data_IF_827988131371
#
_entry.id   IF_827988131371
#
_cell.length_a   1.000
_cell.length_b   1.000
_cell.length_c   1.000
_cell.angle_alpha   90.00
_cell.angle_beta   90.00
_cell.angle_gamma   90.00
#
_symmetry.space_group_name_H-M   'P 1'
#
loop_
_entity.id
_entity.type
_entity.pdbx_description
1 polymer ?
#
# COMPACT_ATOMS: atom_id res chain seq x y z
N UNK A 1 -20.34 -0.13 -20.90
CA UNK A 1 -19.29 0.44 -21.12
C UNK A 1 -19.14 1.19 -19.45
N UNK A 2 -18.02 0.08 -18.86
CA UNK A 2 -18.37 0.78 -17.23
C UNK A 2 -17.48 1.97 -17.16
N UNK A 3 -17.22 3.35 -16.47
CA UNK A 3 -16.70 4.14 -16.31
C UNK A 3 -15.40 3.72 -15.42
N UNK A 4 -14.41 3.80 -16.05
CA UNK A 4 -12.74 3.71 -14.89
C UNK A 4 -12.53 4.76 -13.91
N UNK A 5 -13.45 4.80 -12.99
CA UNK A 5 -12.89 5.94 -11.59
C UNK A 5 -11.52 6.62 -11.72
N UNK A 6 -10.46 5.76 -12.04
CA UNK A 6 -9.25 6.60 -11.92
C UNK A 6 -9.17 7.56 -13.12
N UNK A 7 -9.72 7.80 -14.34
CA UNK A 7 -10.08 8.80 -14.70
C UNK A 7 -10.46 10.10 -14.06
N UNK A 8 -11.84 10.02 -13.43
CA UNK A 8 -12.34 10.48 -12.76
C UNK A 8 -11.03 11.48 -11.46
N UNK A 9 -10.56 10.57 -11.16
CA UNK A 9 -9.75 10.95 -10.61
C UNK A 9 -8.96 11.78 -10.44
N UNK A 10 -7.87 11.44 -11.35
CA UNK A 10 -7.12 12.29 -12.46
C UNK A 10 -7.75 13.54 -12.99
N UNK A 11 -8.82 13.77 -13.03
CA UNK A 11 -9.15 15.06 -14.15
C UNK A 11 -9.90 15.73 -12.73
N UNK A 12 -10.09 15.27 -11.73
CA UNK A 12 -10.35 16.36 -10.27
C UNK A 12 -8.60 16.42 -9.77
N UNK A 13 -7.58 15.63 -9.70
CA UNK A 13 -6.62 16.18 -9.41
C UNK A 13 -6.04 17.27 -10.26
N UNK A 14 -6.11 17.28 -11.62
CA UNK A 14 -5.70 18.22 -12.68
C UNK A 14 -6.41 19.74 -12.13
N UNK A 15 -8.20 19.84 -12.08
CA UNK A 15 -8.60 20.65 -11.54
C UNK A 15 -8.48 21.49 -10.21
N UNK A 16 -8.05 20.61 -9.32
CA UNK A 16 -7.48 21.32 -8.17
C UNK A 16 -6.21 21.67 -7.83
N UNK A 17 -4.90 21.40 -8.60
CA UNK A 17 -3.67 21.69 -9.19
C UNK A 17 -3.79 22.63 -9.85
N UNK A 18 -4.61 23.09 -10.74
CA UNK A 18 -4.82 24.14 -11.80
C UNK A 18 -5.35 25.72 -11.01
N UNK A 19 -6.33 24.87 -10.80
CA UNK A 19 -6.99 26.22 -8.91
C UNK A 19 -6.08 26.29 -8.79
N UNK A 20 -5.26 25.62 -7.93
CA UNK A 20 -4.38 26.15 -7.17
C UNK A 20 -3.10 27.06 -7.48
N UNK A 21 -2.83 26.88 -8.55
CA UNK A 21 -1.67 27.46 -9.93
C UNK A 21 -2.63 28.96 -9.76
N UNK A 22 -3.93 29.37 -10.22
CA UNK A 22 -4.32 30.33 -10.44
C UNK A 22 -4.73 31.13 -9.27
N UNK A 23 -4.56 30.78 -8.17
CA UNK A 23 -4.94 31.29 -6.78
C UNK A 23 -3.41 31.44 -6.55
N UNK A 24 -2.42 31.35 -6.84
CA UNK A 24 -1.13 31.58 -6.24
C UNK A 24 -0.59 31.05 -5.31
N UNK A 25 -1.41 29.48 -4.86
CA UNK A 25 -1.04 29.20 -3.78
C UNK A 25 0.00 29.26 -2.98
N UNK A 26 0.97 29.36 -1.35
CA UNK A 26 1.96 28.97 -1.68
C UNK A 26 1.87 27.84 -0.65
N UNK A 27 3.19 27.00 -1.35
CA UNK A 27 3.15 25.08 -0.79
C UNK A 27 4.15 25.41 0.17
N UNK A 28 4.23 24.78 1.66
CA UNK A 28 5.04 24.17 2.62
C UNK A 28 5.62 23.29 2.19
N UNK A 29 6.60 23.14 1.89
CA UNK A 29 7.06 21.58 1.64
C UNK A 29 7.53 21.24 3.72
N UNK A 30 7.28 19.71 3.75
CA UNK A 30 7.91 19.06 4.78
C UNK A 30 9.05 18.18 3.78
N UNK A 31 10.41 17.75 5.05
CA UNK A 31 11.03 17.22 4.51
C UNK A 31 11.02 15.92 3.85
N UNK A 32 9.91 15.43 4.15
CA UNK A 32 9.17 13.85 4.31
C UNK A 32 8.63 13.80 2.48
N UNK A 33 7.83 15.16 2.39
CA UNK A 33 7.36 15.70 0.21
C UNK A 33 8.52 15.56 -0.26
N UNK A 34 9.88 16.11 0.44
CA UNK A 34 11.00 16.33 -0.87
C UNK A 34 11.71 14.55 -1.06
N UNK A 35 11.37 13.72 -0.12
CA UNK A 35 11.80 12.55 -0.37
C UNK A 35 10.64 12.00 -1.15
N UNK A 36 9.41 12.07 -1.02
CA UNK A 36 8.19 11.58 -2.25
C UNK A 36 8.52 11.60 -3.65
N UNK A 37 8.95 12.99 -3.37
CA UNK A 37 8.85 13.50 -5.04
C UNK A 37 10.41 13.25 -5.70
N UNK A 38 11.18 13.06 -4.67
CA UNK A 38 12.26 12.29 -5.41
C UNK A 38 12.18 10.84 -5.83
N UNK A 39 11.29 9.88 -4.64
CA UNK A 39 10.84 8.93 -4.97
C UNK A 39 9.99 8.84 -6.41
N UNK A 40 9.02 8.97 -6.61
CA UNK A 40 7.80 9.42 -7.92
C UNK A 40 9.27 10.03 -9.40
N UNK A 41 10.02 11.16 -9.01
CA UNK A 41 11.17 11.45 -9.54
C UNK A 41 12.06 10.01 -10.05
N UNK A 42 12.18 9.18 -9.10
CA UNK A 42 13.12 8.20 -9.54
C UNK A 42 12.45 7.11 -10.84
N UNK A 43 10.93 7.05 -10.08
CA UNK A 43 9.78 6.25 -10.54
C UNK A 43 9.94 6.07 -12.28
N UNK A 44 9.57 8.00 -12.39
CA UNK A 44 9.09 8.63 -13.50
C UNK A 44 10.67 8.00 -14.59
N UNK A 45 11.59 8.70 -13.85
CA UNK A 45 13.39 8.23 -14.95
C UNK A 45 13.02 6.64 -15.28
N UNK A 46 12.81 5.74 -14.60
CA UNK A 46 12.68 4.62 -14.53
C UNK A 46 12.13 4.01 -16.06
N UNK A 47 11.15 4.93 -16.14
CA UNK A 47 10.49 4.30 -17.86
C UNK A 47 11.85 4.17 -19.02
N UNK A 48 12.35 5.12 -18.95
CA UNK A 48 13.79 4.97 -20.03
C UNK A 48 14.09 3.92 -19.68
N UNK A 49 14.38 3.38 -18.99
CA UNK A 49 14.82 1.52 -18.65
C UNK A 49 13.98 0.94 -19.58
N UNK A 50 12.59 1.13 -20.00
CA UNK A 50 11.13 0.06 -20.41
C UNK A 50 12.07 -0.40 -21.62
N UNK A 51 12.48 0.73 -22.48
CA UNK A 51 13.29 0.47 -23.95
C UNK A 51 14.46 -0.57 -23.95
N UNK A 52 14.58 -1.23 -22.67
CA UNK A 52 15.61 -2.62 -22.58
C UNK A 52 14.55 -3.65 -22.51
N UNK A 53 12.98 -4.10 -22.86
CA UNK A 53 12.42 -4.83 -22.21
C UNK A 53 12.09 -5.59 -23.54
N UNK A 54 11.72 -6.96 -23.48
CA UNK A 54 11.22 -7.59 -24.65
C UNK A 54 9.76 -7.30 -24.66
N UNK A 55 8.63 -7.48 -25.47
CA UNK A 55 7.41 -7.61 -26.01
C UNK A 55 6.40 -7.41 -24.67
N UNK A 56 6.44 -5.76 -24.53
CA UNK A 56 5.96 -4.80 -23.69
C UNK A 56 4.56 -5.22 -23.97
N UNK A 57 4.24 -5.34 -22.81
CA UNK A 57 2.08 -5.76 -22.89
C UNK A 57 1.67 -4.36 -23.00
N UNK A 58 1.19 -3.37 -23.89
CA UNK A 58 0.84 -1.71 -24.31
C UNK A 58 0.25 -1.89 -23.13
N UNK A 59 -1.41 -3.02 -23.03
CA UNK A 59 -2.67 -2.36 -22.12
C UNK A 59 -1.86 -1.80 -20.47
N UNK A 60 -1.32 -2.99 -20.50
CA UNK A 60 -0.77 -3.27 -19.00
C UNK A 60 0.44 -2.30 -18.65
N UNK A 61 1.56 -1.74 -19.34
CA UNK A 61 2.39 -0.55 -19.40
C UNK A 61 1.04 0.50 -19.16
N UNK A 62 -0.16 0.99 -19.95
CA UNK A 62 -0.67 1.86 -19.59
C UNK A 62 -0.90 2.37 -19.07
N UNK A 63 -1.73 0.87 -18.04
CA UNK A 63 -2.65 0.66 -16.60
C UNK A 63 -2.19 1.13 -15.33
N UNK A 64 -0.44 0.84 -15.37
CA UNK A 64 0.34 0.86 -14.38
C UNK A 64 0.65 2.45 -14.38
N UNK A 65 0.91 2.99 -15.73
CA UNK A 65 0.92 4.52 -16.18
C UNK A 65 -0.17 5.28 -15.49
N UNK A 66 -1.11 4.90 -15.79
CA UNK A 66 -2.18 5.59 -15.13
C UNK A 66 -2.38 5.84 -13.57
N UNK A 67 -2.27 4.27 -13.07
CA UNK A 67 -1.99 4.48 -11.23
C UNK A 67 -0.81 5.15 -10.89
N UNK A 68 0.41 5.18 -11.41
CA UNK A 68 0.86 5.64 -11.20
C UNK A 68 1.13 7.70 -11.11
N UNK A 69 0.72 7.73 -12.10
CA UNK A 69 0.54 9.25 -12.39
C UNK A 69 -0.62 9.79 -11.20
N UNK A 70 -1.81 8.52 -11.56
CA UNK A 70 -2.79 8.92 -10.42
C UNK A 70 -2.63 9.17 -8.83
N UNK A 71 -1.49 8.06 -8.12
CA UNK A 71 -1.11 7.98 -7.04
C UNK A 71 -0.13 9.80 -6.97
N UNK A 72 0.88 10.21 -8.05
CA UNK A 72 1.46 11.26 -8.17
C UNK A 72 0.90 12.60 -8.27
N UNK A 73 -0.06 12.63 -8.86
CA UNK A 73 -1.27 13.86 -8.91
C UNK A 73 -1.73 13.81 -7.44
N UNK A 74 -2.28 12.72 -6.65
CA UNK A 74 -2.73 12.38 -5.42
C UNK A 74 -1.86 12.99 -4.16
N UNK A 75 -0.63 12.95 -4.61
CA UNK A 75 0.69 13.73 -3.52
C UNK A 75 0.16 15.20 -3.66
N UNK A 76 0.54 15.22 -4.94
CA UNK A 76 0.46 16.87 -5.30
C UNK A 76 -0.91 17.78 -4.59
N UNK A 77 -1.89 17.13 -5.01
CA UNK A 77 -3.16 17.49 -4.42
C UNK A 77 -3.15 17.48 -3.01
N UNK A 78 -2.81 16.95 -1.97
CA UNK A 78 -2.29 16.79 -0.57
C UNK A 78 -1.45 17.48 -0.29
N UNK A 79 -0.23 17.71 -0.79
CA UNK A 79 0.80 18.75 -0.20
C UNK A 79 0.12 20.18 -0.42
N UNK A 80 -0.40 20.65 -1.69
CA UNK A 80 -1.06 21.82 -1.99
C UNK A 80 -2.05 22.21 -0.75
N UNK A 81 -3.29 20.93 -0.40
CA UNK A 81 -3.96 21.18 0.37
C UNK A 81 -3.89 21.18 1.89
N UNK A 82 -2.89 20.38 2.26
CA UNK A 82 -2.66 19.88 3.36
C UNK A 82 -2.52 20.77 4.73
N UNK A 83 -2.76 21.87 4.74
CA UNK A 83 -3.06 22.83 6.05
C UNK A 83 -4.48 23.01 5.81
N UNK A 84 -5.40 22.90 4.91
CA UNK A 84 -6.65 22.75 5.23
C UNK A 84 -7.45 22.19 5.39
N UNK A 85 -6.96 20.47 5.44
CA UNK A 85 -7.30 19.19 5.82
C UNK A 85 -6.95 18.91 7.40
N UNK A 86 -7.67 18.66 8.09
CA UNK A 86 -7.90 18.30 9.48
C UNK A 86 -8.21 17.03 9.34
N UNK A 87 -7.48 16.32 10.85
CA UNK A 87 -8.05 15.07 11.39
C UNK A 87 -9.78 14.67 11.41
N UNK A 88 -10.19 14.91 12.14
CA UNK A 88 -11.93 14.95 11.53
C UNK A 88 -12.69 14.57 10.21
N UNK A 89 -11.98 15.20 9.14
CA UNK A 89 -12.42 15.58 8.28
C UNK A 89 -11.51 14.47 7.41
N UNK A 90 -10.72 13.98 7.61
CA UNK A 90 -9.88 12.51 7.33
C UNK A 90 -10.28 11.54 7.74
N UNK A 91 -11.08 11.27 9.05
CA UNK A 91 -11.62 10.43 9.57
C UNK A 91 -12.68 10.27 8.99
N UNK A 92 -13.88 10.98 8.60
CA UNK A 92 -15.29 11.33 8.67
C UNK A 92 -14.87 10.63 6.92
N UNK A 93 -14.42 10.98 5.79
CA UNK A 93 -13.77 10.22 4.66
C UNK A 93 -13.81 8.93 4.95
N UNK A 94 -12.86 8.72 5.76
CA UNK A 94 -12.33 6.90 5.77
C UNK A 94 -13.22 6.28 6.72
N UNK A 95 -14.15 6.58 7.47
CA UNK A 95 -15.71 5.80 7.57
C UNK A 95 -16.72 5.85 6.56
N UNK A 96 -16.70 6.93 5.44
CA UNK A 96 -17.15 6.91 4.35
C UNK A 96 -17.00 5.49 3.25
N UNK A 97 -15.74 5.63 3.16
CA UNK A 97 -14.90 4.35 2.45
C UNK A 97 -14.84 3.20 2.79
N UNK A 98 -15.38 3.04 4.50
CA UNK A 98 -15.24 2.00 4.55
C UNK A 98 -16.88 1.08 4.77
N UNK A 99 -17.62 2.39 4.88
CA UNK A 99 -19.13 2.06 4.45
C UNK A 99 -19.18 1.44 3.26
N UNK A 100 -18.78 1.75 2.24
CA UNK A 100 -18.73 1.58 1.21
C UNK A 100 -18.21 0.12 0.46
N UNK A 101 -16.99 0.08 1.22
CA UNK A 101 -16.62 -1.22 1.25
C UNK A 101 -17.17 -2.23 1.94
N UNK A 102 -17.34 -2.07 3.01
CA UNK A 102 -18.34 -3.20 3.67
C UNK A 102 -19.90 -3.08 2.92
N UNK A 103 -20.75 -2.54 2.80
CA UNK A 103 -21.61 -2.43 1.07
C UNK A 103 -21.28 -3.71 0.41
N UNK A 104 -20.06 -3.16 -0.46
CA UNK A 104 -19.73 -4.55 -1.34
C UNK A 104 -19.56 -5.72 -1.11
N UNK A 105 -18.93 -6.01 0.46
CA UNK A 105 -18.71 -7.01 0.98
C UNK A 105 -20.33 -8.06 0.90
N UNK A 106 -21.12 -6.95 1.77
CA UNK A 106 -22.50 -7.66 1.40
C UNK A 106 -23.07 -7.88 0.47
N UNK A 107 -23.35 -7.11 -0.91
CA UNK A 107 -23.49 -7.23 -1.68
C UNK A 107 -23.20 -8.43 -2.88
N UNK A 108 -21.66 -8.56 -2.40
CA UNK A 108 -21.04 -10.14 -2.91
C UNK A 108 -21.67 -11.04 -2.24
N UNK A 109 -21.57 -11.27 -0.96
CA UNK A 109 -22.26 -12.30 -0.41
C UNK A 109 -23.55 -12.58 0.07
N UNK A 110 -24.39 -11.48 -0.58
CA UNK A 110 -25.98 -12.03 -0.89
C UNK A 110 -25.98 -12.18 -2.62
N UNK A 111 -25.12 -12.56 -3.37
CA UNK A 111 -25.02 -12.65 -4.79
C UNK A 111 -26.01 -11.42 -5.31
N UNK A 112 -25.97 -9.64 -4.74
CA UNK A 112 -26.92 -8.57 -5.21
C UNK A 112 -25.36 -8.22 -6.89
N UNK A 113 -26.02 -8.63 -7.99
CA UNK A 113 -24.91 -7.82 -8.78
C UNK A 113 -24.39 -6.44 -9.01
N UNK A 114 -22.85 -6.17 -8.36
CA UNK A 114 -22.67 -5.03 -8.71
C UNK A 114 -22.43 -4.75 -10.09
N UNK A 115 -22.67 -3.55 -10.25
CA UNK A 115 -22.58 -3.14 -11.69
C UNK A 115 -21.23 -3.51 -12.71
N UNK A 116 -21.05 -3.77 -13.86
CA UNK A 116 -19.35 -3.76 -14.08
C UNK A 116 -18.81 -3.15 -14.56
N UNK A 117 -19.61 -1.78 -14.49
CA UNK A 117 -19.20 -0.18 -14.42
C UNK A 117 -18.83 0.10 -13.40
N UNK A 118 -18.29 -0.61 -12.18
CA UNK A 118 -18.00 0.01 -10.77
C UNK A 118 -16.71 -0.99 -10.66
N UNK A 119 -16.61 -2.42 -11.59
CA UNK A 119 -15.63 -3.22 -10.72
C UNK A 119 -14.82 -3.65 -12.50
N UNK A 120 -13.78 -4.33 -12.28
CA UNK A 120 -13.11 -4.92 -13.55
C UNK A 120 -12.98 -5.80 -13.86
N UNK A 121 -13.89 -6.88 -13.46
CA UNK A 121 -14.55 -8.15 -14.24
C UNK A 121 -13.70 -9.61 -13.07
N UNK A 122 -12.94 -9.19 -12.40
CA UNK A 122 -12.27 -10.12 -11.51
C UNK A 122 -11.64 -10.00 -9.70
N UNK A 123 -11.81 -11.03 -9.45
CA UNK A 123 -11.83 -11.53 -7.97
C UNK A 123 -12.58 -10.72 -6.81
N UNK A 124 -13.61 -10.55 -6.68
CA UNK A 124 -14.79 -10.15 -5.66
C UNK A 124 -14.44 -11.00 -4.43
N UNK A 125 -14.43 -12.35 -4.95
CA UNK A 125 -14.35 -14.05 -4.73
C UNK A 125 -13.29 -14.44 -4.68
N UNK A 126 -12.22 -15.01 -4.13
CA UNK A 126 -11.22 -15.98 -4.21
C UNK A 126 -11.72 -17.13 -3.20
N UNK A 127 -12.20 -18.79 -4.44
CA UNK A 127 -12.45 -19.51 -3.89
C UNK A 127 -10.98 -20.81 -3.98
N UNK A 128 -11.56 -21.49 -3.07
CA UNK A 128 -10.27 -22.98 -3.33
C UNK A 128 -9.88 -23.16 -1.81
N UNK A 129 -9.11 -24.19 -1.91
CA UNK A 129 -8.88 -25.38 -0.08
C UNK A 129 -7.34 -24.20 0.63
N UNK A 130 -7.31 -23.45 -0.34
CA UNK A 130 -6.22 -22.22 0.50
C UNK A 130 -6.84 -21.30 0.90
N UNK A 131 -8.33 -20.62 0.34
CA UNK A 131 -8.85 -20.06 0.90
C UNK A 131 -9.81 -19.45 2.11
N UNK A 132 -9.52 -19.74 2.78
CA UNK A 132 -10.23 -20.32 3.70
C UNK A 132 -10.65 -19.13 5.13
N UNK A 133 -11.88 -18.74 5.08
CA UNK A 133 -12.59 -17.75 6.17
C UNK A 133 -12.42 -18.05 7.15
N UNK A 134 -12.93 -16.73 8.03
CA UNK A 134 -12.13 -17.22 9.48
C UNK A 134 -13.78 -18.20 9.94
N UNK A 135 -14.43 -18.26 9.40
CA UNK A 135 -16.63 -18.97 9.71
C UNK A 135 -16.08 -20.48 9.10
N UNK A 136 -14.59 -20.84 8.81
CA UNK A 136 -14.34 -22.28 7.70
C UNK A 136 -14.79 -22.26 6.34
N UNK A 137 -15.63 -21.58 5.79
CA UNK A 137 -15.77 -21.55 4.35
C UNK A 137 -14.20 -21.24 3.55
N UNK A 138 -14.46 -22.04 2.50
CA UNK A 138 -13.41 -21.63 1.98
C UNK A 138 -13.51 -21.01 0.48
N UNK A 139 -13.82 -20.04 0.72
CA UNK A 139 -13.53 -18.78 0.19
C UNK A 139 -13.54 -17.58 0.82
N UNK A 140 -12.90 -16.65 0.27
CA UNK A 140 -13.26 -15.10 0.72
C UNK A 140 -13.39 -14.03 -0.18
N UNK A 141 -14.08 -12.95 0.69
CA UNK A 141 -14.89 -12.30 0.15
C UNK A 141 -13.72 -10.77 -0.27
N UNK A 142 -13.25 -9.57 -0.85
CA UNK A 142 -12.51 -8.35 -1.11
C UNK A 142 -13.84 -7.42 -1.45
N UNK A 143 -14.75 -7.59 -2.40
CA UNK A 143 -15.94 -6.64 -2.57
C UNK A 143 -14.57 -5.12 -3.61
N UNK A 144 -15.21 -4.04 -3.18
CA UNK A 144 -14.33 -3.20 -4.10
C UNK A 144 -13.00 -3.34 -3.83
N UNK A 145 -12.22 -4.28 -3.04
CA UNK A 145 -10.98 -3.73 -2.88
C UNK A 145 -10.20 -4.82 -4.22
N UNK A 146 -10.70 -5.98 -4.50
CA UNK A 146 -10.72 -6.73 -5.86
C UNK A 146 -9.42 -8.15 -5.22
N UNK A 147 -9.14 -7.81 -4.20
CA UNK A 147 -8.09 -8.73 -3.74
C UNK A 147 -8.45 -8.74 -1.92
N UNK A 148 -8.31 -9.98 -1.33
CA UNK A 148 -8.95 -10.01 0.10
C UNK A 148 -7.96 -9.39 1.40
N UNK A 149 -6.62 -9.72 0.67
CA UNK A 149 -5.48 -9.28 1.40
C UNK A 149 -5.56 -8.03 1.56
N UNK A 150 -5.25 -6.89 0.58
CA UNK A 150 -6.04 -5.57 -0.01
C UNK A 150 -6.98 -5.30 1.22
N UNK A 151 -8.15 -5.86 1.10
CA UNK A 151 -9.36 -5.92 1.63
C UNK A 151 -9.03 -5.96 3.43
N UNK A 152 -8.08 -6.83 3.68
CA UNK A 152 -8.21 -7.09 5.11
C UNK A 152 -7.45 -6.28 6.15
N UNK A 153 -6.01 -5.55 4.52
CA UNK A 153 -5.19 -4.24 5.17
C UNK A 153 -5.95 -2.98 5.47
N UNK A 154 -7.22 -2.74 4.48
CA UNK A 154 -7.79 -1.35 4.64
C UNK A 154 -8.69 -1.43 6.26
N UNK A 155 -9.36 -3.08 6.22
CA UNK A 155 -10.07 -3.08 7.28
C UNK A 155 -9.74 -3.52 8.57
N UNK A 156 -8.34 -3.06 8.73
CA UNK A 156 -7.52 -3.56 10.12
C UNK A 156 -7.07 -1.88 10.09
N UNK A 157 -6.86 -1.24 8.82
CA UNK A 157 -6.17 0.00 9.32
C UNK A 157 -8.03 0.87 9.72
N UNK A 158 -8.87 0.89 8.95
CA UNK A 158 -9.72 0.93 9.72
C UNK A 158 -9.77 0.75 11.50
N UNK A 159 -9.85 -0.65 11.89
CA UNK A 159 -10.37 -0.98 12.85
C UNK A 159 -9.17 0.29 14.07
N UNK A 160 -8.07 -0.12 13.51
CA UNK A 160 -7.29 1.30 14.42
C UNK A 160 -7.64 2.44 14.29
N UNK A 161 -8.26 2.91 13.26
CA UNK A 161 -8.65 4.50 13.45
C UNK A 161 -9.44 4.60 14.61
N UNK A 162 -10.35 3.64 14.14
CA UNK A 162 -11.55 3.42 14.95
C UNK A 162 -11.28 3.50 16.44
N UNK A 163 -10.33 2.39 16.61
CA UNK A 163 -10.01 2.38 18.38
C UNK A 163 -9.07 3.84 19.02
N UNK A 164 -8.63 4.22 17.86
CA UNK A 164 -7.60 5.55 18.21
C UNK A 164 -7.90 6.57 18.68
N UNK A 165 -9.75 6.81 18.16
CA UNK A 165 -10.35 8.07 18.14
C UNK A 165 -11.36 8.29 19.16
N UNK A 166 -11.71 9.41 19.65
CA UNK A 166 -13.30 9.40 20.59
C UNK A 166 -14.33 8.93 19.57
N UNK A 167 -14.62 8.08 20.67
CA UNK A 167 -15.67 7.27 20.21
C UNK A 167 -17.15 7.75 19.49
N UNK A 168 -17.97 7.44 18.68
CA UNK A 168 -19.93 7.94 19.23
C UNK A 168 -20.31 6.73 18.97
N UNK A 169 -21.37 6.73 19.51
CA UNK A 169 -22.02 5.30 19.24
C UNK A 169 -22.12 4.49 18.48
N UNK A 170 -22.57 5.11 17.03
CA UNK A 170 -22.38 4.65 15.49
C UNK A 170 -20.88 4.14 15.23
N UNK A 171 -19.89 4.61 15.57
CA UNK A 171 -18.12 3.89 15.61
C UNK A 171 -18.38 2.38 16.20
N UNK A 172 -18.93 2.05 16.92
CA UNK A 172 -19.12 0.57 17.60
C UNK A 172 -19.43 -0.18 16.78
N UNK A 173 -21.07 0.14 16.02
CA UNK A 173 -21.77 -0.70 15.01
C UNK A 173 -20.67 -1.03 13.47
N UNK A 174 -20.10 0.19 13.13
CA UNK A 174 -19.12 -0.03 12.36
C UNK A 174 -17.59 -0.86 12.71
N UNK A 175 -17.98 -0.93 13.76
CA UNK A 175 -16.16 -1.65 14.17
C UNK A 175 -16.71 -3.18 14.28
N UNK A 176 -18.03 -3.70 14.75
CA UNK A 176 -18.74 -5.04 14.75
C UNK A 176 -18.62 -5.44 12.83
N UNK A 177 -19.19 -4.44 11.82
CA UNK A 177 -18.94 -4.75 10.77
C UNK A 177 -17.17 -4.97 10.63
N UNK A 178 -17.15 -3.81 10.57
CA UNK A 178 -15.33 -4.23 10.54
C UNK A 178 -14.81 -5.56 10.01
N UNK A 179 -15.00 -5.73 11.40
CA UNK A 179 -14.20 -7.42 12.43
C UNK A 179 -14.85 -8.64 11.27
N UNK A 180 -15.95 -8.14 11.22
CA UNK A 180 -17.14 -9.45 10.57
C UNK A 180 -16.63 -9.30 8.96
N UNK A 181 -16.20 -8.19 8.13
CA UNK A 181 -15.41 -8.31 6.58
C UNK A 181 -14.49 -9.02 7.08
N UNK A 182 -13.60 -8.43 8.02
CA UNK A 182 -12.19 -8.92 8.33
C UNK A 182 -11.68 -10.42 8.56
N UNK A 183 -13.56 -11.08 8.98
CA UNK A 183 -13.72 -12.93 8.86
C UNK A 183 -13.77 -13.03 7.84
N UNK A 184 -14.14 -12.24 6.66
CA UNK A 184 -14.20 -13.31 5.84
C UNK A 184 -13.51 -12.70 4.73
N UNK A 185 -12.95 -11.93 4.75
CA UNK A 185 -11.52 -11.86 3.67
C UNK A 185 -9.61 -12.04 4.87
N UNK A 186 -10.48 -12.76 5.52
CA UNK A 186 -9.15 -13.64 6.33
C UNK A 186 -7.80 -13.91 5.47
N UNK A 187 -7.10 -13.31 5.83
CA UNK A 187 -5.58 -13.20 5.47
C UNK A 187 -4.49 -14.04 6.36
N UNK A 188 -4.36 -15.32 5.79
CA UNK A 188 -3.22 -15.62 6.62
C UNK A 188 -1.76 -15.22 6.79
N UNK A 189 -1.53 -14.64 5.64
CA UNK A 189 -0.32 -13.21 5.33
C UNK A 189 -0.25 -12.50 6.07
N UNK A 190 -1.89 -11.68 6.38
CA UNK A 190 -1.59 -10.46 6.82
C UNK A 190 -1.42 -10.48 8.82
N UNK A 191 -2.18 -11.73 8.58
CA UNK A 191 -1.92 -12.06 10.53
C UNK A 191 -0.48 -11.95 11.08
N UNK A 192 0.35 -13.00 9.76
CA UNK A 192 1.85 -13.31 10.42
C UNK A 192 2.60 -11.49 10.31
N UNK A 193 2.18 -11.26 9.58
CA UNK A 193 2.51 -9.64 9.27
C UNK A 193 2.11 -8.22 10.54
N UNK A 194 0.97 -8.68 11.42
CA UNK A 194 0.35 -8.15 12.67
C UNK A 194 1.60 -8.31 13.38
N UNK A 195 1.51 -9.61 13.64
CA UNK A 195 2.92 -9.83 14.65
C UNK A 195 3.76 -9.09 15.02
N UNK A 196 4.57 -8.93 14.16
CA UNK A 196 6.06 -8.40 14.28
C UNK A 196 5.40 -6.65 14.21
N UNK A 197 4.24 -6.13 13.51
CA UNK A 197 3.84 -4.61 14.04
C UNK A 197 3.75 -4.57 15.39
N UNK A 198 2.65 -5.59 16.11
CA UNK A 198 2.61 -5.50 17.61
C UNK A 198 3.71 -5.33 18.65
N UNK A 199 4.29 -6.69 18.10
CA UNK A 199 5.75 -6.37 18.95
C UNK A 199 6.74 -5.62 18.48
N UNK A 200 7.12 -4.32 17.67
CA UNK A 200 7.58 -3.60 17.37
C UNK A 200 7.14 -2.22 18.76
N UNK A 201 5.14 -2.11 18.37
CA UNK A 201 4.70 -1.20 19.22
C UNK A 201 4.88 -1.71 20.48
N UNK A 202 4.86 -2.72 21.56
CA UNK A 202 4.98 -2.62 22.09
C UNK A 202 6.52 -2.78 22.80
N UNK A 203 7.68 -2.92 22.52
CA UNK A 203 9.12 -2.43 22.49
C UNK A 203 9.21 -0.60 22.43
N UNK A 204 8.37 -0.19 21.46
CA UNK A 204 8.23 1.09 21.14
C UNK A 204 7.67 2.00 22.94
N UNK A 205 6.70 1.58 22.96
CA UNK A 205 5.43 2.01 23.99
C UNK A 205 6.07 1.56 25.48
N UNK A 206 6.51 0.19 25.96
CA UNK A 206 6.97 -0.06 27.22
C UNK A 206 8.38 -0.18 27.39
N UNK A 207 9.08 -0.27 26.80
CA UNK A 207 10.40 -0.21 26.50
C UNK A 207 11.15 1.45 27.15
N UNK A 208 11.55 2.01 28.07
CA UNK A 208 11.81 2.95 28.53
C UNK A 208 13.38 3.18 27.44
N UNK A 209 13.52 3.38 26.12
CA UNK A 209 14.76 3.94 25.22
C UNK A 209 14.48 5.44 24.95
N UNK A 210 16.10 6.03 25.06
CA UNK A 210 16.47 6.86 24.72
C UNK A 210 15.91 6.83 23.30
N UNK A 211 15.89 8.77 22.72
CA UNK A 211 15.42 9.10 21.40
C UNK A 211 16.80 8.68 20.33
N UNK A 212 17.93 8.86 20.91
CA UNK A 212 18.87 8.04 20.05
C UNK A 212 18.96 6.72 19.66
N UNK A 213 18.65 5.61 20.85
CA UNK A 213 18.03 4.41 20.49
C UNK A 213 16.80 4.26 19.86
N UNK A 214 15.73 4.75 20.12
CA UNK A 214 14.56 4.87 19.13
C UNK A 214 14.60 5.30 17.72
N UNK A 215 15.74 5.99 17.49
CA UNK A 215 16.38 6.17 16.02
C UNK A 215 17.12 5.26 15.58
N UNK A 216 17.99 4.28 16.35
CA UNK A 216 18.56 3.28 15.75
C UNK A 216 17.68 2.49 15.70
N UNK A 217 16.45 2.00 16.32
CA UNK A 217 15.58 0.33 16.22
C UNK A 217 14.94 1.00 15.43
N UNK A 218 14.26 2.14 14.78
CA UNK A 218 13.29 2.20 13.37
C UNK A 218 14.21 2.17 12.31
N UNK A 219 15.90 2.68 12.75
CA UNK A 219 16.63 2.19 11.19
C UNK A 219 16.87 0.65 10.91
N UNK A 220 17.17 0.09 12.46
CA UNK A 220 17.57 -1.12 12.30
C UNK A 220 16.23 -1.66 11.47
N UNK A 221 15.02 -1.67 11.97
CA UNK A 221 13.51 -2.22 11.29
C UNK A 221 13.62 -2.07 10.26
N UNK A 222 13.74 -0.81 9.53
CA UNK A 222 13.19 -0.72 8.26
C UNK A 222 14.13 -0.88 7.13
N UNK A 223 15.82 -1.08 7.69
CA UNK A 223 16.46 -1.86 7.05
C UNK A 223 16.06 -3.29 6.56
N UNK A 224 15.71 -4.06 7.80
CA UNK A 224 15.68 -5.42 7.84
C UNK A 224 14.79 -5.38 6.96
N UNK A 225 13.14 -5.22 7.19
CA UNK A 225 12.14 -5.61 6.46
C UNK A 225 12.54 -5.18 5.17
N UNK A 226 13.35 -4.87 4.61
CA UNK A 226 13.21 -4.38 3.44
C UNK A 226 14.30 -5.25 3.11
N UNK A 227 15.28 -5.90 3.38
CA UNK A 227 16.00 -7.09 3.66
C UNK A 227 15.24 -8.73 3.75
N UNK A 228 14.33 -8.38 4.23
CA UNK A 228 13.45 -10.06 4.80
C UNK A 228 13.10 -11.07 3.22
N UNK A 229 12.53 -9.83 2.32
CA UNK A 229 12.48 -10.95 0.98
C UNK A 229 13.83 -11.95 0.48
N UNK A 230 14.41 -11.02 0.71
CA UNK A 230 16.03 -11.87 0.34
C UNK A 230 16.35 -13.21 1.41
N UNK A 231 15.81 -12.61 2.26
CA UNK A 231 16.57 -13.79 3.78
C UNK A 231 15.56 -14.71 3.18
N UNK A 232 14.56 -14.30 3.28
CA UNK A 232 13.25 -15.62 3.28
C UNK A 232 13.28 -16.16 1.92
N UNK A 233 13.69 -15.73 1.29
CA UNK A 233 13.65 -16.31 -0.68
C UNK A 233 14.85 -17.47 -0.06
N UNK A 234 16.04 -16.88 0.32
CA UNK A 234 17.25 -18.11 0.03
C UNK A 234 17.14 -18.85 1.56
N UNK A 235 16.36 -18.80 2.58
CA UNK A 235 16.07 -20.18 3.95
C UNK A 235 15.48 -20.67 3.54
N UNK A 236 14.06 -20.26 2.34
CA UNK A 236 12.85 -20.92 2.02
C UNK A 236 11.76 -21.29 3.56
N UNK A 237 12.10 -20.36 3.90
CA UNK A 237 11.15 -20.00 5.43
C UNK A 237 9.66 -20.15 4.83
N UNK A 238 9.22 -21.17 5.87
CA UNK A 238 7.38 -21.68 5.59
C UNK A 238 7.30 -21.65 3.97
N UNK A 239 7.99 -22.10 3.19
CA UNK A 239 8.14 -22.53 1.50
C UNK A 239 6.91 -23.97 1.29
N UNK A 240 6.16 -23.96 2.44
CA UNK A 240 5.02 -25.48 2.72
C UNK A 240 3.66 -24.62 2.04
N UNK A 241 4.07 -23.60 2.77
CA UNK A 241 2.77 -22.49 1.76
C UNK A 241 3.01 -22.49 0.63
N UNK A 242 1.60 -22.90 -0.42
CA UNK A 242 1.58 -22.50 -2.09
C UNK A 242 1.82 -21.04 -2.02
N UNK A 243 0.70 -20.29 -1.55
CA UNK A 243 1.39 -19.11 -1.71
C UNK A 243 2.83 -18.24 -1.44
N UNK A 244 3.60 -18.63 -0.28
CA UNK A 244 4.73 -18.21 -0.52
C UNK A 244 5.78 -18.77 -1.08
N UNK A 245 5.66 -20.25 -1.45
CA UNK A 245 6.51 -21.14 -2.55
C UNK A 245 5.84 -19.72 -3.91
N UNK A 246 4.95 -19.59 -4.06
CA UNK A 246 4.95 -18.99 -5.28
C UNK A 246 5.69 -17.71 -5.69
N UNK A 247 5.75 -16.58 -4.30
CA UNK A 247 6.50 -15.65 -4.01
C UNK A 247 7.88 -15.71 -4.09
N UNK A 248 8.53 -17.09 -3.48
CA UNK A 248 9.88 -16.78 -3.37
C UNK A 248 10.47 -17.43 -4.95
N UNK A 249 9.17 -18.35 -6.01
CA UNK A 249 9.80 -18.48 -7.19
C UNK A 249 9.58 -16.92 -8.27
N UNK A 250 8.71 -15.96 -7.72
CA UNK A 250 8.67 -14.81 -8.10
C UNK A 250 10.16 -13.70 -8.00
N UNK A 251 10.05 -13.90 -6.64
CA UNK A 251 11.46 -13.02 -6.19
C UNK A 251 12.89 -13.01 -6.78
N UNK A 252 13.07 -14.74 -6.75
CA UNK A 252 14.40 -15.48 -7.44
C UNK A 252 14.02 -14.80 -8.88
N UNK A 253 12.77 -15.13 -10.12
CA UNK A 253 13.11 -14.62 -11.47
C UNK A 253 13.38 -12.95 -11.11
N UNK A 254 13.05 -12.39 -10.27
CA UNK A 254 13.16 -10.67 -10.14
C UNK A 254 14.47 -10.08 -9.90
N UNK A 255 15.05 -11.31 -9.09
CA UNK A 255 16.70 -11.23 -8.65
C UNK A 255 17.61 -11.66 -10.07
N UNK A 256 17.31 -12.55 -10.46
CA UNK A 256 17.62 -12.88 -11.95
C UNK A 256 17.59 -11.73 -13.47
N UNK A 257 16.69 -11.42 -12.80
CA UNK A 257 16.24 -10.09 -14.19
C UNK A 257 16.95 -9.31 -14.00
N UNK A 258 17.59 -8.64 -12.38
CA UNK A 258 18.36 -7.63 -11.92
C UNK A 258 20.00 -8.20 -12.52
N UNK A 259 20.23 -9.19 -12.40
CA UNK A 259 21.92 -9.64 -12.64
C UNK A 259 21.77 -9.77 -14.13
N UNK A 260 20.71 -10.14 -15.01
CA UNK A 260 20.88 -9.98 -16.57
C UNK A 260 21.20 -8.90 -16.78
N UNK A 261 20.15 -8.03 -15.90
CA UNK A 261 20.12 -6.43 -16.55
C UNK A 261 21.61 -5.64 -15.87
N UNK A 262 22.57 -6.91 -15.26
CA UNK A 262 23.58 -5.61 -15.01
C UNK A 262 23.61 -4.70 -13.76
N UNK A 263 22.65 -5.21 -12.89
CA UNK A 263 22.21 -4.13 -11.70
C UNK A 263 21.45 -3.15 -12.16
N UNK A 264 21.28 -2.85 -13.27
CA UNK A 264 20.33 -1.96 -13.28
C UNK A 264 18.91 -1.82 -13.54
N UNK A 265 18.17 -0.91 -13.36
CA UNK A 265 16.48 -1.12 -13.04
C UNK A 265 15.81 -1.47 -14.72
N UNK A 266 15.25 -2.64 -14.95
CA UNK A 266 14.09 -3.03 -15.16
C UNK A 266 13.28 -1.65 -16.25
N UNK A 267 13.09 -0.76 -15.79
CA UNK A 267 12.00 0.18 -15.54
C UNK A 267 10.06 -0.30 -15.57
N UNK A 268 9.67 0.75 -14.98
CA UNK A 268 8.37 0.14 -14.06
C UNK A 268 7.30 -0.98 -15.27
N UNK A 269 7.01 -2.16 -14.35
CA UNK A 269 6.31 -3.14 -14.85
C UNK A 269 7.55 -4.21 -15.55
N UNK A 270 8.59 -3.71 -15.70
CA UNK A 270 9.87 -4.30 -16.21
C UNK A 270 9.59 -5.73 -15.90
N UNK A 271 9.28 -6.11 -14.25
CA UNK A 271 9.31 -7.70 -14.00
C UNK A 271 8.29 -8.18 -14.41
N UNK A 272 7.31 -7.49 -15.21
CA UNK A 272 5.68 -8.44 -15.14
C UNK A 272 6.11 -8.67 -16.80
N UNK A 273 6.77 -7.86 -17.56
CA UNK A 273 6.98 -8.05 -18.81
C UNK A 273 7.99 -9.21 -18.96
N UNK A 274 8.95 -9.51 -18.15
CA UNK A 274 9.91 -10.33 -17.77
C UNK A 274 8.92 -11.60 -17.64
N UNK A 275 8.90 -11.69 -16.73
CA UNK A 275 7.91 -12.77 -16.31
C UNK A 275 7.09 -13.50 -17.69
N UNK A 276 6.06 -12.41 -17.76
CA UNK A 276 5.30 -13.27 -19.52
C UNK A 276 6.13 -13.60 -20.72
N UNK A 277 7.36 -12.84 -20.47
CA UNK A 277 8.51 -13.73 -21.50
C UNK A 277 8.64 -14.98 -21.10
N UNK A 278 9.36 -15.21 -19.75
CA UNK A 278 10.03 -16.43 -19.07
C UNK A 278 8.60 -17.21 -19.77
N UNK A 279 7.34 -17.02 -19.39
CA UNK A 279 6.39 -17.99 -19.81
C UNK A 279 5.41 -18.15 -20.75
N UNK A 280 6.22 -17.22 -21.99
CA UNK A 280 5.62 -17.66 -23.07
C UNK A 280 4.58 -16.73 -23.66
N UNK A 281 4.11 -15.72 -22.84
CA UNK A 281 3.31 -14.96 -23.14
C UNK A 281 1.78 -15.16 -21.97
N UNK A 282 1.53 -16.51 -21.56
CA UNK A 282 0.50 -17.18 -20.45
C UNK A 282 0.80 -16.57 -19.06
N UNK A 283 1.28 -15.53 -18.92
CA UNK A 283 1.43 -14.95 -17.28
C UNK A 283 1.87 -14.27 -16.74
N UNK A 284 1.11 -12.81 -17.05
CA UNK A 284 1.24 -11.71 -16.26
C UNK A 284 1.50 -11.04 -15.16
N UNK A 285 2.25 -10.97 -14.27
CA UNK A 285 2.11 -11.59 -12.68
C UNK A 285 3.45 -10.07 -12.35
N UNK A 286 3.24 -9.54 -11.31
CA UNK A 286 3.71 -8.60 -10.26
C UNK A 286 4.99 -9.38 -9.40
N UNK A 287 6.10 -9.06 -8.85
CA UNK A 287 7.00 -9.41 -8.12
C UNK A 287 6.35 -9.87 -6.91
N UNK A 288 5.10 -8.94 -6.11
CA UNK A 288 4.54 -8.98 -5.29
C UNK A 288 5.10 -9.06 -3.95
N UNK A 289 6.66 -7.68 -4.05
CA UNK A 289 7.30 -6.95 -2.92
C UNK A 289 7.51 -5.52 -3.49
N UNK A 290 7.36 -4.98 -2.60
CA UNK A 290 7.22 -3.13 -2.61
C UNK A 290 8.63 -3.27 -3.08
N UNK A 291 9.36 -4.09 -1.89
CA UNK A 291 11.14 -3.79 -1.82
C UNK A 291 11.97 -4.70 -3.17
N UNK A 292 11.15 -5.61 -3.38
CA UNK A 292 11.82 -6.04 -4.85
C UNK A 292 11.07 -5.34 -5.71
N UNK A 293 10.34 -5.36 -5.66
CA UNK A 293 10.10 -4.07 -7.36
C UNK A 293 10.52 -2.27 -7.19
N UNK A 294 10.71 -2.10 -6.05
CA UNK A 294 11.36 -0.70 -5.92
C UNK A 294 13.67 -1.19 -6.54
N UNK A 295 13.84 -2.35 -5.89
CA UNK A 295 14.95 -2.97 -6.22
C UNK A 295 15.22 -2.96 -7.46
N UNK A 296 14.17 -3.72 -8.29
CA UNK A 296 14.82 -4.59 -9.79
C UNK A 296 14.22 -3.65 -11.22
N UNK A 297 12.95 -2.93 -10.53
CA UNK A 297 12.32 -2.34 -11.92
C UNK A 297 12.29 -0.35 -11.49
N UNK A 298 13.18 0.08 -10.40
CA UNK A 298 13.14 1.32 -10.28
C UNK A 298 14.86 1.53 -9.62
N UNK A 299 15.31 0.42 -9.00
CA UNK A 299 16.37 0.96 -8.73
C UNK A 299 16.95 1.53 -7.39
N UNK A 300 18.05 1.01 -7.03
CA UNK A 300 18.65 0.83 -5.29
C UNK A 300 18.22 2.80 -4.77
N UNK A 301 18.99 3.57 -5.85
CA UNK A 301 18.34 5.01 -5.03
C UNK A 301 16.83 5.28 -4.77
N UNK A 302 15.61 4.48 -5.46
CA UNK A 302 14.48 4.46 -4.86
C UNK A 302 14.30 4.00 -3.54
N UNK A 303 15.12 2.93 -3.43
CA UNK A 303 15.06 1.86 -2.05
C UNK A 303 15.59 2.62 -0.93
N UNK A 304 16.16 3.63 -1.03
CA UNK A 304 17.17 4.42 -0.03
C UNK A 304 16.20 5.37 0.55
N UNK A 305 15.32 5.98 -1.07
CA UNK A 305 14.26 7.27 -0.94
C UNK A 305 13.17 6.57 0.21
N UNK A 306 12.68 5.37 0.00
CA UNK A 306 11.83 4.77 0.10
C UNK A 306 12.13 4.68 2.07
N UNK A 307 13.28 3.79 2.10
CA UNK A 307 14.14 4.29 3.77
C UNK A 307 13.72 5.41 4.03
N UNK A 308 14.18 6.38 3.65
CA UNK A 308 14.15 7.29 4.35
C UNK A 308 12.67 8.26 4.37
N UNK A 309 11.41 8.11 3.60
CA UNK A 309 10.30 8.35 3.59
C UNK A 309 10.05 7.47 5.59
N UNK A 310 10.01 6.44 5.14
CA UNK A 310 9.01 5.33 6.41
C UNK A 310 10.09 5.73 7.84
N UNK A 311 11.74 6.04 7.24
CA UNK A 311 12.15 6.58 8.55
C UNK A 311 11.48 7.98 9.53
N UNK A 312 11.34 8.90 8.68
CA UNK A 312 10.49 9.85 8.74
C UNK A 312 9.38 9.99 9.32
N UNK A 313 8.28 8.71 8.64
CA UNK A 313 6.95 8.60 9.27
C UNK A 313 7.15 8.18 10.56
N UNK A 314 7.93 6.89 10.56
CA UNK A 314 8.12 6.12 12.39
C UNK A 314 8.92 7.33 13.37
N UNK A 315 9.30 8.42 12.83
CA UNK A 315 10.24 9.33 13.71
C UNK A 315 8.77 10.07 14.24
N UNK A 316 8.08 10.73 13.67
CA UNK A 316 6.88 11.47 13.46
C UNK A 316 5.56 11.52 14.24
N UNK A 317 5.09 10.05 14.21
CA UNK A 317 4.11 9.44 14.48
C UNK A 317 4.35 8.68 15.77
N UNK A 318 3.69 9.29 16.74
CA UNK A 318 2.76 8.20 18.02
C UNK A 318 1.50 7.69 17.90
N UNK A 319 1.64 6.69 18.91
CA UNK A 319 0.18 6.28 19.06
C UNK A 319 -0.10 4.86 17.80
N UNK A 320 -1.11 4.81 17.82
CA UNK A 320 -1.66 3.67 17.15
C UNK A 320 -1.74 3.79 15.62
N UNK A 321 -1.52 5.08 15.05
CA UNK A 321 -0.84 5.58 13.50
C UNK A 321 0.36 4.50 13.43
N UNK A 322 1.35 4.44 14.49
CA UNK A 322 2.41 4.14 14.28
C UNK A 322 2.58 2.67 13.89
N UNK A 323 1.39 1.95 14.50
CA UNK A 323 0.52 0.23 14.25
C UNK A 323 0.52 0.30 12.89
N UNK A 324 -0.33 1.24 11.99
CA UNK A 324 -0.53 1.15 10.77
C UNK A 324 0.82 1.33 9.90
N UNK A 325 1.79 2.44 10.25
CA UNK A 325 2.77 2.36 9.15
C UNK A 325 3.31 1.33 9.46
N UNK A 326 4.25 0.47 10.61
CA UNK A 326 4.63 -0.57 10.61
C UNK A 326 3.70 -1.37 10.12
N UNK A 327 2.65 -1.80 10.29
CA UNK A 327 1.87 -2.96 9.87
C UNK A 327 1.76 -3.22 8.00
N UNK A 328 1.84 -2.03 7.61
CA UNK A 328 2.08 -1.22 5.88
C UNK A 328 3.60 -2.07 6.05
N UNK A 329 4.09 -1.62 6.46
CA UNK A 329 6.09 -2.02 6.15
C UNK A 329 6.33 -3.55 6.05
N UNK A 330 5.44 -4.26 6.80
CA UNK A 330 5.16 -5.53 6.79
C UNK A 330 4.84 -6.30 5.72
N UNK A 331 3.76 -5.83 5.69
CA UNK A 331 2.64 -5.78 4.65
C UNK A 331 3.18 -6.18 2.97
N UNK A 332 4.30 -4.82 2.70
CA UNK A 332 5.13 -4.31 1.68
C UNK A 332 5.81 -5.55 1.38
N UNK A 333 6.15 -6.59 2.12
CA UNK A 333 7.30 -8.00 2.03
C UNK A 333 6.25 -8.60 0.85
N UNK A 334 5.00 -9.00 1.24
CA UNK A 334 4.73 -10.15 0.04
C UNK A 334 3.51 -9.38 -0.84
N UNK A 335 3.34 -7.96 -1.24
CA UNK A 335 2.56 -6.88 -1.65
C UNK A 335 3.65 -5.82 -2.66
N UNK A 336 2.74 -5.43 -3.72
CA UNK A 336 3.19 -4.19 -4.21
C UNK A 336 2.24 -3.03 -3.90
N UNK A 337 2.90 -2.27 -3.75
CA UNK A 337 1.56 -1.04 -2.84
C UNK A 337 2.10 0.04 -3.14
N UNK A 338 3.24 0.28 -4.09
CA UNK A 338 3.47 1.64 -4.77
C UNK A 338 2.48 2.49 -5.67
N UNK A 339 1.85 1.19 -6.22
CA UNK A 339 0.34 1.64 -7.60
C UNK A 339 -0.75 1.79 -6.65
N UNK A 340 -0.88 1.70 -5.00
CA UNK A 340 -2.10 1.65 -4.72
C UNK A 340 -2.26 3.09 -3.82
N UNK A 341 -3.45 3.93 -3.99
CA UNK A 341 -3.57 5.38 -2.84
C UNK A 341 -3.27 4.99 -1.74
N UNK A 342 -3.62 3.71 -1.25
CA UNK A 342 -2.92 3.54 0.17
C UNK A 342 -1.50 3.70 0.52
N UNK A 343 -0.83 3.80 -0.56
CA UNK A 343 0.40 4.57 -0.45
C UNK A 343 0.65 5.72 0.17
N UNK A 344 0.00 6.26 -0.54
CA UNK A 344 0.00 7.98 -0.48
C UNK A 344 -0.88 8.11 1.18
N UNK A 345 -1.66 7.06 1.46
CA UNK A 345 -2.05 7.55 3.02
C UNK A 345 -1.25 7.63 3.85
N UNK A 346 -0.51 6.15 3.84
CA UNK A 346 0.28 5.46 4.83
C UNK A 346 1.83 6.67 4.84
N UNK A 347 2.03 6.86 3.74
CA UNK A 347 3.50 7.58 3.72
C UNK A 347 3.45 9.28 3.76
N UNK A 348 2.10 9.87 3.32
CA UNK A 348 2.05 11.15 3.56
C UNK A 348 0.66 11.74 4.60
N UNK A 349 -0.34 11.24 4.57
CA UNK A 349 -1.81 11.51 5.41
C UNK A 349 -2.10 11.22 6.67
N UNK A 350 -1.45 10.32 6.86
CA UNK A 350 -0.98 9.23 8.65
C UNK A 350 -0.18 10.29 9.18
N UNK A 351 0.74 11.20 8.92
CA UNK A 351 1.65 11.74 9.06
C UNK A 351 1.38 13.21 9.47
N UNK A 352 0.26 13.69 8.53
CA UNK A 352 -0.37 15.40 8.78
C UNK A 352 -1.00 14.89 9.88
N UNK A 353 -1.95 13.67 9.54
CA UNK A 353 -3.06 13.60 11.45
C UNK A 353 -2.62 13.89 12.41
N UNK A 354 -0.88 12.95 12.38
CA UNK A 354 -0.65 12.82 13.58
C UNK A 354 -0.04 14.30 14.04
N UNK A 355 0.45 15.39 13.29
CA UNK A 355 1.00 17.02 13.69
C UNK A 355 -0.19 17.59 13.73
N UNK A 356 -1.67 17.91 12.84
CA UNK A 356 -2.92 18.16 13.74
C UNK A 356 -3.01 18.14 14.91
N UNK A 357 -3.05 16.54 14.95
CA UNK A 357 -3.30 16.16 16.56
C UNK A 357 -2.50 16.42 17.26
N UNK A 358 -1.29 17.14 17.56
CA UNK A 358 -0.10 17.61 18.09
C UNK A 358 -0.78 18.95 18.67
N UNK A 359 -0.95 19.27 17.76
CA UNK A 359 -1.09 21.07 17.44
C UNK A 359 -2.66 21.37 18.34
N UNK A 360 -3.76 20.25 18.42
CA UNK A 360 -4.70 20.45 18.86
C UNK A 360 -4.94 20.10 20.64
N UNK A 361 -3.39 19.63 20.87
CA UNK A 361 -3.47 19.16 22.28
C UNK A 361 -2.37 20.41 23.32
N UNK A 362 -1.76 21.30 22.15
CA UNK A 362 -1.06 22.19 22.79
C UNK A 362 -1.34 23.47 22.87
N UNK A 363 -2.88 23.50 21.88
CA UNK A 363 -4.00 24.56 22.87
C UNK A 363 -5.11 24.11 23.90
#
# INVERSE_FOLDING_TARGET
MGIDLRYILVILALFLIGRAILNKRKVQFIKNDLYLFLLYGCLFFSYIFILGNKNIVSDELKSLTILHIGNFLSLLVFIIYKNEINEKFILNIYKLSICILILSFFAVLFSIDIPSSMYTGERMISDGIEQVNLFGSMFRIAGFAEDANYAFLFLYTQMLLLLGNKKRWWDYILLIFVIICMAFSFSKTQIIMILPSLAFYILFIKIKVTQRQKNVLISCFVILIMLLPFILYKTNFMASMGTLKTRYSLWKYAFNMLIENHYMPSGLGGFRFYINNVYGGHWIVQSHSTYVELLTEIGVISLFLFYKVFKFNLKSINNIYFLIVVNYLCFAITSETLYLQYFIFVSCVLVNMNYSRNEMREK
#
